data_IF_765868296011
#
_entry.id   IF_765868296011
#
_cell.length_a   1.000
_cell.length_b   1.000
_cell.length_c   1.000
_cell.angle_alpha   90.00
_cell.angle_beta   90.00
_cell.angle_gamma   90.00
#
_symmetry.space_group_name_H-M   'P 1'
#
loop_
_entity.id
_entity.type
_entity.pdbx_description
1 polymer ?
#
# COMPACT_ATOMS: atom_id res chain seq x y z
N UNK A 1 46.98 -39.90 54.72
CA UNK A 1 45.48 -39.54 55.17
C UNK A 1 45.35 -38.23 54.34
N UNK A 2 44.51 -38.53 53.96
CA UNK A 2 43.06 -37.27 53.44
C UNK A 2 43.09 -35.91 53.21
N UNK A 3 43.51 -35.37 51.84
CA UNK A 3 43.39 -34.01 51.89
C UNK A 3 41.99 -33.88 50.59
N UNK A 4 40.91 -33.57 51.50
CA UNK A 4 39.72 -33.48 51.05
C UNK A 4 39.77 -31.85 49.80
N UNK A 5 39.40 -32.30 48.26
CA UNK A 5 39.78 -31.13 47.43
C UNK A 5 37.62 -30.65 47.61
N UNK A 6 37.65 -30.01 48.20
CA UNK A 6 36.34 -28.90 47.98
C UNK A 6 36.03 -28.13 46.84
N UNK A 7 34.91 -28.85 45.57
CA UNK A 7 34.79 -28.53 44.56
C UNK A 7 33.32 -28.23 44.50
N UNK A 8 33.11 -26.89 45.17
CA UNK A 8 32.17 -26.11 45.27
C UNK A 8 31.30 -25.96 43.54
N UNK A 9 30.68 -26.65 43.20
CA UNK A 9 29.30 -26.86 42.25
C UNK A 9 28.64 -25.59 42.42
N UNK A 10 28.88 -23.94 41.67
CA UNK A 10 27.44 -23.28 41.93
C UNK A 10 26.70 -23.71 40.62
N UNK A 11 25.66 -24.05 41.31
CA UNK A 11 24.36 -24.28 40.07
C UNK A 11 23.96 -22.69 39.86
N UNK A 12 24.58 -22.28 38.66
CA UNK A 12 23.67 -21.06 38.09
C UNK A 12 22.19 -21.51 37.75
N UNK A 13 21.03 -21.47 38.64
CA UNK A 13 19.67 -21.54 38.32
C UNK A 13 19.33 -19.95 38.04
N UNK A 14 19.56 -20.38 36.19
CA UNK A 14 19.18 -18.94 35.53
C UNK A 14 17.18 -19.30 35.41
N UNK A 15 16.78 -18.33 36.22
CA UNK A 15 14.90 -18.45 36.23
C UNK A 15 14.94 -18.07 34.97
N UNK A 16 14.62 -18.32 34.11
CA UNK A 16 13.88 -18.11 32.91
C UNK A 16 12.21 -17.53 33.04
N UNK A 17 12.18 -16.19 33.94
CA UNK A 17 10.87 -15.93 34.23
C UNK A 17 9.96 -15.73 32.81
N UNK A 18 9.66 -16.81 32.86
CA UNK A 18 8.24 -16.62 31.92
C UNK A 18 7.13 -15.53 32.17
N UNK A 19 7.34 -14.58 31.06
CA UNK A 19 7.13 -13.36 31.08
C UNK A 19 5.80 -13.85 30.33
N UNK A 20 4.78 -14.60 30.19
CA UNK A 20 3.14 -15.12 30.17
C UNK A 20 2.76 -13.12 30.50
N UNK A 21 2.87 -12.50 28.63
CA UNK A 21 1.76 -11.42 28.98
C UNK A 21 0.67 -11.50 29.60
N UNK A 22 0.29 -11.19 30.33
CA UNK A 22 -1.55 -10.88 30.64
C UNK A 22 -2.36 -10.31 29.79
N UNK A 23 -2.83 -11.70 28.68
CA UNK A 23 -3.69 -11.45 27.57
C UNK A 23 -4.80 -10.73 28.40
N UNK A 24 -5.16 -10.05 28.45
CA UNK A 24 -7.16 -9.64 28.95
C UNK A 24 -7.58 -10.56 28.70
N UNK A 25 -8.60 -11.48 29.02
CA UNK A 25 -9.92 -12.24 28.29
C UNK A 25 -10.60 -11.32 28.31
N UNK A 26 -10.93 -10.66 27.09
CA UNK A 26 -12.39 -9.83 26.55
C UNK A 26 -13.00 -11.19 26.88
N UNK A 27 -14.26 -10.99 27.48
CA UNK A 27 -15.74 -11.91 28.09
C UNK A 27 -16.19 -12.11 26.30
N UNK A 28 -16.35 -12.97 25.68
CA UNK A 28 -17.11 -13.02 24.34
C UNK A 28 -18.59 -12.25 24.58
N UNK A 29 -18.56 -11.34 23.83
CA UNK A 29 -19.75 -10.60 23.34
C UNK A 29 -21.17 -11.43 23.26
N UNK A 30 -22.08 -11.45 23.97
CA UNK A 30 -23.69 -12.06 23.62
C UNK A 30 -23.84 -11.49 22.34
N UNK A 31 -24.14 -12.83 21.12
CA UNK A 31 -24.97 -13.16 20.21
C UNK A 31 -23.40 -12.88 19.02
N UNK A 32 -22.26 -14.02 19.48
CA UNK A 32 -21.23 -14.01 18.62
C UNK A 32 -21.45 -15.09 17.34
N UNK A 33 -22.62 -15.31 17.33
CA UNK A 33 -23.04 -16.07 16.59
C UNK A 33 -22.07 -16.28 14.86
N UNK A 34 -21.33 -16.90 14.70
CA UNK A 34 -21.19 -17.71 13.17
C UNK A 34 -21.70 -17.56 12.07
N UNK A 35 -21.24 -16.45 11.22
CA UNK A 35 -21.57 -15.80 10.05
C UNK A 35 -20.84 -15.22 9.08
N UNK A 36 -20.29 -16.33 8.70
CA UNK A 36 -19.14 -16.51 7.50
C UNK A 36 -19.27 -15.05 6.36
N UNK A 37 -20.57 -14.92 6.08
CA UNK A 37 -20.17 -13.79 5.39
C UNK A 37 -20.04 -12.28 6.09
N UNK A 38 -20.34 -12.19 7.64
CA UNK A 38 -20.18 -10.82 7.97
C UNK A 38 -18.98 -10.35 8.29
N UNK A 39 -19.36 -8.98 8.05
CA UNK A 39 -18.19 -7.64 7.45
C UNK A 39 -17.49 -7.93 6.28
N UNK A 40 -17.92 -8.83 5.04
CA UNK A 40 -17.84 -8.39 3.63
C UNK A 40 -18.36 -7.54 2.89
N UNK A 41 -19.60 -6.58 3.54
CA UNK A 41 -20.04 -5.14 3.57
C UNK A 41 -19.27 -4.72 3.24
N UNK A 42 -19.63 -3.34 2.37
CA UNK A 42 -18.37 -2.06 2.61
C UNK A 42 -18.61 -1.23 3.99
N UNK A 43 -17.21 -1.37 4.46
CA UNK A 43 -16.81 -0.76 5.40
C UNK A 43 -16.65 1.08 5.63
N UNK A 44 -15.57 1.45 5.86
CA UNK A 44 -14.97 2.34 5.36
C UNK A 44 -14.88 2.89 3.67
N UNK A 45 -15.11 4.29 3.66
CA UNK A 45 -14.92 4.65 2.32
C UNK A 45 -13.70 6.02 1.95
N UNK A 46 -12.56 6.17 1.79
CA UNK A 46 -12.08 6.94 1.67
C UNK A 46 -12.57 8.03 0.61
N UNK A 47 -12.00 9.05 0.26
CA UNK A 47 -12.31 9.80 -1.27
C UNK A 47 -10.86 10.97 -1.21
N UNK A 48 -10.96 11.41 -2.28
CA UNK A 48 -10.26 12.19 -2.48
C UNK A 48 -10.18 12.65 -4.40
N UNK A 49 -10.37 14.27 -4.23
CA UNK A 49 -10.33 15.05 -5.81
C UNK A 49 -8.97 15.44 -6.24
N UNK A 50 -9.03 15.05 -7.55
CA UNK A 50 -7.74 15.57 -7.97
C UNK A 50 -7.61 16.92 -8.52
N UNK A 51 -8.39 17.52 -7.34
CA UNK A 51 -8.35 19.29 -7.78
C UNK A 51 -7.16 19.89 -7.16
N UNK A 52 -7.06 20.80 -7.95
CA UNK A 52 -5.88 22.38 -7.42
C UNK A 52 -5.75 22.58 -6.15
N UNK A 53 -6.43 22.16 -5.13
CA UNK A 53 -6.28 22.25 -3.82
C UNK A 53 -5.51 20.92 -3.28
N UNK A 54 -5.98 19.81 -3.72
CA UNK A 54 -5.17 18.63 -2.69
C UNK A 54 -4.21 17.89 -3.43
N UNK A 55 -3.73 18.43 -4.67
CA UNK A 55 -2.64 17.68 -5.07
C UNK A 55 -1.39 18.73 -4.52
N UNK A 56 0.01 18.26 -4.29
CA UNK A 56 0.74 18.26 -3.65
C UNK A 56 1.64 19.35 -4.46
N UNK A 57 2.93 19.78 -4.44
CA UNK A 57 3.76 20.57 -4.98
C UNK A 57 3.39 20.64 -6.33
N UNK A 58 4.24 21.43 -7.40
CA UNK A 58 3.96 21.85 -8.82
C UNK A 58 5.11 21.00 -9.07
N UNK A 59 5.01 20.52 -10.75
CA UNK A 59 5.79 19.79 -10.99
C UNK A 59 7.22 20.37 -11.40
N UNK A 60 7.36 21.51 -11.27
CA UNK A 60 8.39 22.63 -11.23
C UNK A 60 9.23 22.39 -10.15
N UNK A 61 8.46 21.68 -8.79
CA UNK A 61 9.23 21.50 -7.77
C UNK A 61 9.83 19.87 -7.56
N UNK A 62 9.78 19.09 -8.60
CA UNK A 62 10.62 18.04 -8.90
C UNK A 62 11.95 18.24 -8.23
N UNK A 63 12.53 17.26 -7.28
CA UNK A 63 13.76 17.52 -6.96
C UNK A 63 15.11 17.25 -7.65
N UNK A 64 16.06 17.68 -8.19
CA UNK A 64 16.86 17.39 -8.92
C UNK A 64 17.54 16.42 -9.00
N UNK A 65 17.60 15.68 -7.82
CA UNK A 65 17.93 14.26 -7.51
C UNK A 65 17.30 12.86 -8.33
N UNK A 66 15.67 13.44 -8.35
CA UNK A 66 15.21 12.74 -9.36
C UNK A 66 15.77 12.40 -11.00
N UNK A 67 15.93 10.90 -11.33
CA UNK A 67 16.35 10.66 -12.11
C UNK A 67 15.04 11.28 -13.40
N UNK A 68 16.17 11.43 -14.77
CA UNK A 68 15.52 12.26 -15.84
C UNK A 68 14.18 11.45 -17.02
N UNK A 69 14.25 10.15 -16.59
CA UNK A 69 13.35 9.32 -17.27
C UNK A 69 11.43 9.11 -16.37
N UNK A 70 12.31 10.21 -15.17
CA UNK A 70 10.83 10.09 -13.95
C UNK A 70 9.93 11.62 -14.27
N UNK A 71 10.78 12.51 -15.07
CA UNK A 71 10.46 13.40 -15.32
C UNK A 71 9.80 14.19 -16.46
N UNK A 72 8.98 15.30 -15.97
CA UNK A 72 8.10 15.20 -17.15
C UNK A 72 8.55 15.58 -18.57
N UNK A 73 8.34 15.13 -19.94
CA UNK A 73 9.67 15.35 -21.19
C UNK A 73 8.43 17.22 -22.09
N UNK A 74 7.27 17.34 -20.94
CA UNK A 74 5.72 18.44 -21.61
C UNK A 74 6.58 19.57 -20.68
N UNK A 75 6.21 21.39 -21.39
CA UNK A 75 6.45 21.85 -20.26
C UNK A 75 4.97 21.99 -19.25
N UNK A 76 5.72 21.76 -17.87
CA UNK A 76 4.66 21.80 -16.81
C UNK A 76 3.28 22.82 -16.53
N UNK A 77 2.09 22.13 -16.60
CA UNK A 77 1.27 23.43 -17.08
C UNK A 77 0.56 23.67 -14.81
N UNK A 78 0.81 24.59 -14.76
CA UNK A 78 0.62 25.07 -13.36
C UNK A 78 -0.93 24.66 -13.17
N UNK A 79 -0.93 24.04 -11.93
CA UNK A 79 -1.88 23.02 -11.17
C UNK A 79 -3.38 24.29 -11.57
N UNK A 80 -3.35 25.49 -10.84
CA UNK A 80 -5.08 25.99 -11.07
C UNK A 80 -4.95 26.18 -12.93
N UNK A 81 -3.91 26.27 -13.45
CA UNK A 81 -4.20 26.20 -14.80
C UNK A 81 -4.89 25.12 -15.70
N UNK A 82 -4.44 23.73 -15.60
CA UNK A 82 -4.93 22.50 -15.78
C UNK A 82 -6.81 22.32 -16.16
N UNK A 83 -7.08 22.27 -16.68
CA UNK A 83 -8.10 21.58 -17.28
C UNK A 83 -9.07 20.45 -16.79
N UNK A 84 -7.90 19.36 -16.49
CA UNK A 84 -8.28 18.15 -16.21
C UNK A 84 -8.55 17.87 -14.50
N UNK A 85 -9.98 17.05 -14.31
CA UNK A 85 -10.08 16.75 -12.94
C UNK A 85 -10.35 15.44 -12.68
N UNK A 86 -10.44 14.76 -11.66
CA UNK A 86 -10.82 13.51 -11.05
C UNK A 86 -11.01 13.61 -10.07
N UNK A 87 -11.48 12.19 -9.52
CA UNK A 87 -12.16 11.97 -7.96
C UNK A 87 -11.85 10.44 -7.90
N UNK A 88 -11.82 10.18 -6.69
CA UNK A 88 -10.99 8.82 -6.37
C UNK A 88 -11.48 8.31 -5.42
N UNK A 89 -12.16 7.47 -5.44
CA UNK A 89 -12.55 6.65 -3.37
C UNK A 89 -12.21 5.23 -3.44
N UNK A 90 -12.04 4.48 -2.66
CA UNK A 90 -11.21 3.55 -1.82
C UNK A 90 -11.86 3.14 -1.00
N UNK A 91 -13.01 1.79 -1.33
CA UNK A 91 -13.94 1.26 -0.61
C UNK A 91 -12.84 0.17 0.36
N UNK A 92 -13.32 0.27 1.59
CA UNK A 92 -12.69 -1.53 1.91
C UNK A 92 -14.02 -1.70 2.93
N UNK A 93 -13.87 -3.20 2.98
CA UNK A 93 -14.67 -4.27 3.46
C UNK A 93 -14.25 -3.92 5.22
N UNK A 94 -15.49 -4.19 5.98
CA UNK A 94 -15.62 -4.02 7.62
C UNK A 94 -14.69 -4.82 8.13
N UNK A 95 -14.21 -6.68 7.38
CA UNK A 95 -13.31 -7.90 7.32
C UNK A 95 -11.83 -6.96 7.22
N UNK A 96 -11.84 -6.02 6.33
CA UNK A 96 -10.61 -5.18 5.76
C UNK A 96 -10.01 -6.64 5.04
N UNK A 97 -10.80 -7.23 4.50
CA UNK A 97 -10.24 -8.44 3.15
C UNK A 97 -10.09 -8.00 1.79
N UNK A 98 -11.11 -6.73 1.63
CA UNK A 98 -11.58 -6.80 0.51
C UNK A 98 -11.38 -4.64 -0.02
N UNK A 99 -10.81 -4.47 -0.78
CA UNK A 99 -10.36 -3.11 -1.00
C UNK A 99 -11.03 -2.94 -2.52
N UNK A 100 -11.68 -1.75 -3.05
CA UNK A 100 -11.98 -1.51 -4.38
C UNK A 100 -12.19 0.00 -4.44
N UNK A 101 -11.28 0.47 -5.50
CA UNK A 101 -10.54 1.61 -6.34
C UNK A 101 -11.90 2.14 -7.31
N UNK A 102 -12.42 3.18 -6.92
CA UNK A 102 -13.44 3.54 -8.45
C UNK A 102 -12.65 5.05 -8.25
N UNK A 103 -12.63 5.48 -9.89
CA UNK A 103 -11.51 6.94 -10.34
C UNK A 103 -12.64 7.52 -11.47
N UNK A 104 -13.04 8.46 -11.33
CA UNK A 104 -13.34 9.39 -12.13
C UNK A 104 -12.97 10.19 -12.85
N UNK A 105 -12.25 10.51 -14.15
CA UNK A 105 -11.58 11.52 -15.10
C UNK A 105 -12.41 12.34 -15.79
N UNK A 106 -11.83 13.91 -16.23
CA UNK A 106 -12.54 14.31 -17.12
C UNK A 106 -11.32 15.02 -17.47
N UNK A 107 -11.52 15.90 -18.62
CA UNK A 107 -10.72 16.35 -19.55
C UNK A 107 -9.21 15.79 -19.30
N UNK A 108 -8.66 14.59 -19.55
CA UNK A 108 -7.66 13.57 -20.14
C UNK A 108 -8.52 12.73 -21.32
N UNK A 109 -7.54 12.59 -22.11
CA UNK A 109 -7.42 11.57 -22.70
C UNK A 109 -6.88 10.05 -22.40
N UNK A 110 -7.61 8.89 -21.85
CA UNK A 110 -6.96 8.08 -21.14
C UNK A 110 -5.97 7.12 -21.69
N UNK A 111 -5.62 7.90 -23.00
CA UNK A 111 -4.53 7.23 -23.62
C UNK A 111 -3.12 7.89 -23.61
N UNK A 112 -2.89 9.09 -22.57
CA UNK A 112 -2.10 9.88 -21.78
C UNK A 112 -2.06 9.67 -21.08
N UNK A 113 -2.02 8.46 -20.59
CA UNK A 113 -2.01 8.03 -19.03
C UNK A 113 -1.17 6.78 -18.68
N UNK A 114 0.34 6.95 -18.43
CA UNK A 114 1.22 6.67 -18.58
C UNK A 114 1.51 5.54 -17.43
N UNK A 115 1.24 6.11 -16.04
CA UNK A 115 1.26 5.49 -14.66
C UNK A 115 0.08 5.74 -14.03
N UNK A 116 -0.45 4.98 -13.38
CA UNK A 116 -1.83 4.87 -12.60
C UNK A 116 -1.48 4.08 -11.41
N UNK A 117 -1.61 4.78 -9.90
CA UNK A 117 -1.41 3.90 -8.68
C UNK A 117 -1.55 4.44 -7.65
N UNK A 118 -1.51 3.29 -6.76
CA UNK A 118 -1.44 3.58 -5.03
C UNK A 118 -0.29 3.83 -4.65
N UNK A 119 0.20 4.95 -3.95
CA UNK A 119 1.37 5.10 -2.84
C UNK A 119 1.39 4.63 -1.93
N UNK A 120 2.13 4.21 -0.94
CA UNK A 120 2.41 4.23 0.38
C UNK A 120 3.56 5.89 0.60
N UNK A 121 2.93 6.93 1.56
CA UNK A 121 3.95 7.83 1.72
C UNK A 121 3.09 8.80 2.73
N UNK A 122 4.17 9.23 2.68
CA UNK A 122 3.10 10.90 3.21
C UNK A 122 2.59 11.82 2.07
N UNK A 123 1.09 12.24 2.60
CA UNK A 123 1.11 13.05 1.23
C UNK A 123 1.88 14.25 0.88
N UNK A 124 2.12 14.39 -0.75
CA UNK A 124 3.25 15.17 -0.89
C UNK A 124 4.76 14.72 -0.93
N UNK A 125 4.89 13.59 -0.51
CA UNK A 125 5.98 12.72 -1.19
C UNK A 125 6.18 12.20 -1.95
N UNK A 126 7.23 11.70 -3.15
CA UNK A 126 6.88 10.77 -3.56
C UNK A 126 7.23 9.31 -2.67
N UNK A 127 6.37 8.20 -2.90
CA UNK A 127 6.12 7.33 -2.07
C UNK A 127 6.47 5.80 -2.57
N UNK A 128 6.94 4.81 -2.32
CA UNK A 128 6.73 3.65 -3.17
C UNK A 128 5.43 3.43 -3.49
N UNK A 129 5.35 2.24 -4.84
CA UNK A 129 4.27 1.95 -5.12
C UNK A 129 3.62 0.67 -4.25
N UNK A 130 2.52 0.79 -4.11
CA UNK A 130 1.47 -0.08 -2.89
C UNK A 130 0.49 -0.98 -3.95
N UNK A 131 0.42 -0.43 -5.32
CA UNK A 131 -0.94 -0.96 -6.14
C UNK A 131 -0.28 0.31 -7.82
N UNK A 132 0.16 -1.10 -8.79
CA UNK A 132 0.05 -0.16 -9.78
C UNK A 132 -1.06 -1.28 -10.92
N UNK A 133 -1.96 -0.03 -11.06
CA UNK A 133 -3.09 -0.44 -11.94
C UNK A 133 -2.54 -0.59 -13.96
N UNK A 134 -1.13 -0.45 -13.55
CA UNK A 134 -0.79 -0.39 -15.53
C UNK A 134 -0.13 -1.92 -15.22
N UNK A 135 -0.14 -2.47 -14.14
CA UNK A 135 0.36 -4.23 -14.14
C UNK A 135 -0.79 -4.86 -13.23
N UNK A 136 -0.52 -6.38 -13.77
CA UNK A 136 -0.74 -7.74 -13.43
C UNK A 136 0.12 -8.18 -12.64
N UNK A 137 0.00 -9.70 -11.98
CA UNK A 137 0.98 -10.60 -12.24
C UNK A 137 1.38 -11.34 -13.33
N UNK A 138 0.69 -11.26 -14.65
CA UNK A 138 0.32 -11.82 -15.89
C UNK A 138 1.75 -10.64 -16.56
N UNK A 139 2.05 -9.56 -16.18
CA UNK A 139 2.50 -8.48 -17.51
C UNK A 139 1.41 -7.40 -17.13
N UNK A 140 2.07 -6.31 -17.82
CA UNK A 140 0.86 -5.14 -18.18
C UNK A 140 -0.31 -4.99 -18.73
N UNK A 141 -0.87 -4.06 -17.65
CA UNK A 141 -2.29 -4.37 -17.94
C UNK A 141 -2.59 -3.34 -19.49
N UNK A 142 -3.54 -2.99 -19.91
CA UNK A 142 -3.93 -1.82 -21.25
C UNK A 142 -4.38 -1.10 -19.88
N UNK A 143 -3.84 -0.26 -19.88
CA UNK A 143 -4.68 1.01 -18.90
C UNK A 143 -5.73 1.87 -19.67
N UNK A 144 -5.67 2.23 -20.82
CA UNK A 144 -6.13 3.24 -21.69
C UNK A 144 -7.59 2.25 -21.74
N UNK A 145 -7.50 0.86 -22.14
CA UNK A 145 -8.85 0.24 -22.05
C UNK A 145 -9.72 0.09 -21.02
N UNK A 146 -9.24 0.09 -19.61
CA UNK A 146 -9.31 0.04 -18.51
C UNK A 146 -10.73 1.32 -18.69
N UNK A 147 -10.25 2.50 -18.81
CA UNK A 147 -11.02 3.82 -18.86
C UNK A 147 -12.47 3.83 -19.11
N UNK A 148 -13.56 3.48 -19.15
CA UNK A 148 -14.88 3.28 -19.81
C UNK A 148 -15.45 4.61 -19.35
N UNK A 149 -15.86 5.34 -20.67
CA UNK A 149 -16.79 6.95 -20.32
C UNK A 149 -16.08 7.46 -19.22
N UNK A 150 -14.48 7.62 -19.38
CA UNK A 150 -13.62 8.21 -18.07
C UNK A 150 -13.56 8.07 -16.67
N UNK A 151 -14.32 6.70 -16.55
CA UNK A 151 -14.31 5.93 -15.11
C UNK A 151 -13.46 4.70 -15.08
N UNK A 152 -12.72 4.37 -13.96
CA UNK A 152 -11.98 2.97 -13.82
C UNK A 152 -12.66 2.37 -12.44
N UNK A 153 -12.48 1.29 -12.55
CA UNK A 153 -13.27 0.29 -11.48
C UNK A 153 -12.36 -0.56 -11.05
N UNK A 154 -11.93 -1.00 -9.79
CA UNK A 154 -11.17 -2.61 -9.94
C UNK A 154 -11.54 -2.89 -8.44
N UNK A 155 -11.12 -3.91 -8.16
CA UNK A 155 -10.82 -4.49 -6.68
C UNK A 155 -9.31 -4.95 -7.01
N UNK A 156 -9.11 -4.52 -5.59
CA UNK A 156 -7.62 -4.63 -5.33
C UNK A 156 -7.55 -6.40 -4.91
N UNK A 157 -6.24 -6.86 -5.57
CA UNK A 157 -6.24 -8.22 -4.89
C UNK A 157 -4.88 -8.28 -4.48
N UNK A 158 -5.12 -9.09 -3.91
CA UNK A 158 -3.32 -9.98 -3.36
C UNK A 158 -2.50 -9.98 -4.70
N UNK A 159 -3.13 -10.31 -5.44
CA UNK A 159 -1.92 -10.14 -6.50
C UNK A 159 -1.37 -8.77 -7.13
N UNK A 160 -2.15 -7.96 -7.25
CA UNK A 160 -2.24 -6.87 -7.14
C UNK A 160 -0.55 -6.20 -6.69
N UNK A 161 -0.80 -6.80 -5.81
CA UNK A 161 -0.11 -6.07 -4.52
C UNK A 161 1.60 -6.67 -4.52
N UNK A 162 1.32 -8.28 -5.18
CA UNK A 162 2.58 -8.92 -5.11
C UNK A 162 3.17 -8.36 -6.66
N UNK A 163 2.78 -8.30 -7.54
CA UNK A 163 3.05 -7.85 -8.35
C UNK A 163 4.27 -6.71 -9.11
N UNK A 164 3.66 -5.53 -7.98
CA UNK A 164 4.48 -4.10 -7.77
C UNK A 164 5.90 -5.00 -7.01
N UNK A 165 5.73 -5.58 -6.29
CA UNK A 165 7.31 -6.40 -5.32
C UNK A 165 8.03 -6.80 -6.47
N UNK A 166 7.28 -7.67 -7.06
CA UNK A 166 8.05 -8.61 -8.02
C UNK A 166 8.92 -7.57 -9.02
N UNK A 167 8.36 -6.81 -9.63
CA UNK A 167 8.42 -5.74 -10.65
C UNK A 167 10.04 -4.72 -10.36
N UNK A 168 9.80 -4.26 -9.03
CA UNK A 168 10.96 -3.63 -8.63
C UNK A 168 12.57 -4.00 -8.93
N UNK A 169 13.46 -4.02 -9.66
CA UNK A 169 14.31 -4.25 -9.13
C UNK A 169 15.49 -2.98 -10.06
N UNK A 170 16.71 -3.22 -8.94
CA UNK A 170 17.45 -2.61 -9.74
C UNK A 170 17.33 -1.38 -9.39
N UNK A 171 18.70 -0.02 -9.55
CA UNK A 171 18.47 1.05 -9.09
C UNK A 171 16.88 2.08 -9.74
N UNK A 172 16.44 1.91 -10.42
CA UNK A 172 15.46 1.95 -10.64
C UNK A 172 14.31 1.61 -9.97
N UNK A 173 14.09 0.22 -9.73
CA UNK A 173 13.34 -0.29 -9.09
C UNK A 173 13.54 -0.12 -7.61
N UNK A 174 14.44 1.07 -6.78
CA UNK A 174 14.38 1.74 -5.61
C UNK A 174 13.34 2.89 -5.34
N UNK A 175 13.44 3.51 -6.68
CA UNK A 175 12.57 4.70 -6.89
C UNK A 175 10.99 4.05 -7.46
N UNK A 176 11.01 3.34 -7.36
CA UNK A 176 9.55 2.47 -8.01
C UNK A 176 9.09 1.61 -6.81
N UNK A 177 10.07 1.17 -6.28
CA UNK A 177 9.86 -0.46 -5.01
C UNK A 177 8.58 0.26 -4.14
N UNK A 178 8.05 -1.04 -4.08
CA UNK A 178 6.37 -0.98 -3.46
C UNK A 178 7.07 -0.59 -2.23
N UNK A 179 5.65 -0.46 -1.45
CA UNK A 179 5.57 0.19 0.17
C UNK A 179 6.59 -1.48 0.78
N UNK A 180 7.47 -1.61 1.74
CA UNK A 180 7.92 -2.04 2.36
C UNK A 180 6.84 -2.99 2.83
N UNK A 181 6.24 -4.09 2.04
CA UNK A 181 5.68 -5.33 2.77
C UNK A 181 6.67 -5.48 3.68
N UNK A 182 6.94 -6.06 4.98
CA UNK A 182 8.20 -6.42 6.09
C UNK A 182 8.16 -7.31 5.48
N UNK A 183 9.21 -8.05 5.04
CA UNK A 183 9.33 -9.79 4.76
C UNK A 183 9.62 -10.49 5.41
N UNK A 184 8.53 -11.25 6.54
CA UNK A 184 8.20 -12.45 7.81
C UNK A 184 6.95 -11.36 8.38
N UNK A 185 5.87 -10.83 7.81
CA UNK A 185 4.40 -11.13 7.68
C UNK A 185 4.19 -12.04 7.15
N UNK A 186 3.47 -13.39 7.53
CA UNK A 186 2.89 -14.65 6.78
C UNK A 186 2.07 -13.81 5.69
N UNK A 187 2.04 -13.91 4.68
CA UNK A 187 0.90 -13.79 3.48
C UNK A 187 -0.47 -14.92 3.93
N UNK A 188 -0.21 -15.81 4.67
CA UNK A 188 -0.84 -16.94 5.25
C UNK A 188 -1.62 -16.77 6.29
N UNK A 189 -2.11 -15.36 6.76
CA UNK A 189 -2.64 -15.98 8.42
C UNK A 189 -4.48 -14.80 7.91
#
# INVERSE_FOLDING_TARGET
MSRLWFFAWIFAFVLLGITQGWAQSVAPRDGMDLRPNAGQEIGRIYEAWLSPLQQGGEEADTPSVVPRVFRSTAPSVARNARESRGHGTLAITRDQGRAYAHVKIEGIDPQDIVLFHIHCGRPGQLGPILVDFGLTQNGPRNLPASFVNGEFSVEITNEDLVAVTDHSHGPLGFFTAGCPIIPGVPMDR
#
